data_IF_332277845405
#
_entry.id   IF_332277845405
#
_cell.length_a   1.000
_cell.length_b   1.000
_cell.length_c   1.000
_cell.angle_alpha   90.00
_cell.angle_beta   90.00
_cell.angle_gamma   90.00
#
_symmetry.space_group_name_H-M   'P 1'
#
loop_
_entity.id
_entity.type
_entity.pdbx_description
1 polymer ?
#
# COMPACT_ATOMS: atom_id res chain seq x y z
N UNK A 1 37.80 -8.36 -0.36
CA UNK A 1 37.17 -9.55 -1.48
C UNK A 1 35.87 -8.41 -1.90
N UNK A 2 35.72 -8.15 -3.03
CA UNK A 2 34.80 -7.83 -3.76
C UNK A 2 33.30 -8.35 -3.44
N UNK A 3 32.37 -8.34 -3.64
CA UNK A 3 31.04 -8.74 -3.00
C UNK A 3 30.47 -9.69 -3.91
N UNK A 4 30.77 -9.80 -5.55
CA UNK A 4 31.03 -10.33 -6.66
C UNK A 4 31.93 -11.83 -6.63
N UNK A 5 32.71 -11.76 -5.99
CA UNK A 5 33.64 -12.76 -6.63
C UNK A 5 33.11 -13.56 -5.21
N UNK A 6 32.80 -13.87 -4.05
CA UNK A 6 32.27 -15.21 -3.09
C UNK A 6 31.83 -16.60 -4.21
N UNK A 7 31.93 -17.59 -3.65
CA UNK A 7 31.72 -18.99 -4.02
C UNK A 7 30.60 -18.93 -3.90
N UNK A 8 29.67 -18.58 -2.58
CA UNK A 8 28.11 -19.21 -2.53
C UNK A 8 27.62 -18.17 -3.55
N UNK A 9 27.89 -16.45 -3.85
CA UNK A 9 27.56 -15.79 -5.22
C UNK A 9 27.90 -16.59 -6.43
N UNK A 10 29.03 -17.08 -6.65
CA UNK A 10 29.11 -17.85 -8.15
C UNK A 10 28.27 -19.03 -7.94
N UNK A 11 28.14 -20.11 -7.42
CA UNK A 11 26.96 -21.44 -7.16
C UNK A 11 25.65 -20.83 -7.20
N UNK A 12 25.34 -19.77 -6.55
CA UNK A 12 23.93 -19.89 -6.38
C UNK A 12 23.41 -17.80 -7.04
N UNK A 13 23.71 -18.24 -8.19
CA UNK A 13 23.46 -16.83 -8.93
C UNK A 13 21.89 -16.13 -8.86
N UNK A 14 21.05 -17.33 -8.72
CA UNK A 14 19.47 -16.98 -8.49
C UNK A 14 19.22 -16.56 -7.45
N UNK A 15 19.72 -16.88 -6.55
CA UNK A 15 19.52 -16.66 -4.65
C UNK A 15 19.82 -15.21 -4.51
N UNK A 16 21.45 -15.16 -5.19
CA UNK A 16 21.98 -13.70 -4.86
C UNK A 16 20.63 -12.28 -5.40
N UNK A 17 20.19 -12.79 -6.67
CA UNK A 17 19.16 -11.50 -7.35
C UNK A 17 18.12 -11.78 -6.59
N UNK A 18 17.20 -12.62 -6.43
CA UNK A 18 16.08 -12.44 -5.25
C UNK A 18 16.46 -11.82 -3.97
N UNK A 19 17.46 -12.03 -3.25
CA UNK A 19 17.90 -11.44 -2.10
C UNK A 19 18.11 -10.08 -2.33
N UNK A 20 19.13 -9.47 -3.31
CA UNK A 20 19.28 -7.94 -3.58
C UNK A 20 17.56 -7.92 -4.04
N UNK A 21 16.66 -8.68 -5.15
CA UNK A 21 15.81 -7.84 -5.25
C UNK A 21 14.61 -7.27 -3.93
N UNK A 22 14.92 -8.87 -3.60
CA UNK A 22 14.04 -8.12 -1.72
C UNK A 22 14.20 -7.18 -1.00
N UNK A 23 15.95 -7.36 -1.19
CA UNK A 23 16.19 -6.13 0.15
C UNK A 23 16.36 -4.38 -0.16
N UNK A 24 15.89 -4.39 -2.35
CA UNK A 24 15.96 -3.06 -2.95
C UNK A 24 14.32 -2.67 -2.39
N UNK A 25 12.96 -3.63 -2.27
CA UNK A 25 11.78 -3.68 -2.20
C UNK A 25 11.43 -3.31 -0.81
N UNK A 26 12.65 -3.70 0.29
CA UNK A 26 12.63 -3.53 1.37
C UNK A 26 12.79 -2.49 2.09
N UNK A 27 13.78 -2.34 1.17
CA UNK A 27 14.29 -0.43 1.36
C UNK A 27 13.41 0.20 1.02
N UNK A 28 12.74 -0.01 -0.33
CA UNK A 28 11.82 1.23 -0.93
C UNK A 28 10.60 1.20 0.16
N UNK A 29 10.33 -0.05 0.09
CA UNK A 29 8.53 0.10 1.33
C UNK A 29 8.84 0.64 2.67
N UNK A 30 10.08 0.46 3.36
CA UNK A 30 10.35 1.31 4.26
C UNK A 30 10.66 3.27 4.13
N UNK A 31 11.82 3.63 3.29
CA UNK A 31 11.62 4.70 2.80
C UNK A 31 10.69 5.75 2.44
N UNK A 32 9.51 4.81 1.67
CA UNK A 32 8.52 5.65 1.91
C UNK A 32 7.64 5.01 2.63
N UNK A 33 7.32 4.70 3.39
CA UNK A 33 6.60 4.76 5.16
C UNK A 33 7.67 5.70 5.65
N UNK A 34 8.69 5.41 5.84
CA UNK A 34 9.53 7.07 6.71
C UNK A 34 9.16 8.37 6.10
N UNK A 35 8.61 8.28 4.70
CA UNK A 35 8.53 9.51 3.93
C UNK A 35 6.80 10.61 4.45
N UNK A 36 6.42 9.51 4.21
CA UNK A 36 4.63 9.23 4.48
C UNK A 36 4.91 10.17 5.81
N UNK A 37 5.63 9.25 6.97
CA UNK A 37 5.51 9.63 8.32
C UNK A 37 6.19 10.95 8.79
N UNK A 38 7.19 11.03 7.78
CA UNK A 38 7.93 12.95 7.88
C UNK A 38 6.75 13.92 7.51
N UNK A 39 5.80 13.55 5.91
CA UNK A 39 5.10 14.56 5.66
C UNK A 39 3.80 14.56 6.59
N UNK A 40 3.33 13.46 7.51
CA UNK A 40 2.58 13.71 7.78
C UNK A 40 2.86 14.10 9.89
N UNK A 41 3.89 14.67 9.62
CA UNK A 41 4.45 14.81 11.07
C UNK A 41 3.89 13.44 12.03
N UNK A 42 4.07 12.11 11.41
CA UNK A 42 3.43 11.13 12.58
C UNK A 42 4.49 9.79 12.11
N UNK A 43 5.68 10.00 12.35
CA UNK A 43 6.72 8.96 12.20
C UNK A 43 6.16 7.31 12.36
N UNK A 44 5.55 7.31 13.80
CA UNK A 44 4.72 6.07 14.90
C UNK A 44 3.75 5.50 13.67
N UNK A 45 2.37 6.77 13.34
CA UNK A 45 1.52 5.77 13.01
C UNK A 45 1.73 5.43 11.52
N UNK A 46 2.38 6.07 11.13
CA UNK A 46 2.69 5.63 9.52
C UNK A 46 3.24 4.13 9.14
N UNK A 47 3.86 3.67 10.63
CA UNK A 47 4.12 2.33 11.06
C UNK A 47 3.65 1.35 11.53
N UNK A 48 2.23 1.90 12.23
CA UNK A 48 1.25 1.34 12.82
C UNK A 48 0.12 0.87 12.16
N UNK A 49 0.27 1.74 11.02
CA UNK A 49 -0.93 1.95 9.88
C UNK A 49 -1.57 0.61 9.63
N UNK A 50 -0.38 -0.47 8.56
CA UNK A 50 -0.57 -1.11 8.01
C UNK A 50 -0.81 -2.67 9.36
N UNK A 51 -0.39 -2.37 10.55
CA UNK A 51 -0.80 -3.42 11.14
C UNK A 51 -2.65 -3.13 11.82
N UNK A 52 -2.95 -2.01 11.88
CA UNK A 52 -4.14 -1.39 12.27
C UNK A 52 -5.07 -2.26 11.43
N UNK A 53 -4.72 -2.01 10.22
CA UNK A 53 -5.72 -2.34 9.06
C UNK A 53 -5.64 -3.88 8.60
N UNK A 54 -4.66 -4.24 9.01
CA UNK A 54 -4.79 -5.35 8.80
C UNK A 54 -5.57 -6.69 10.04
N UNK A 55 -5.52 -5.60 11.07
CA UNK A 55 -6.31 -6.28 12.12
C UNK A 55 -7.79 -5.61 11.90
N UNK A 56 -8.26 -4.81 11.44
CA UNK A 56 -9.74 -4.28 10.91
C UNK A 56 -9.71 -5.24 9.76
N UNK A 57 -9.49 -5.40 9.06
CA UNK A 57 -10.11 -5.81 7.89
C UNK A 57 -9.93 -7.14 7.86
N UNK A 58 -9.44 -7.90 8.57
CA UNK A 58 -9.67 -9.51 9.02
C UNK A 58 -10.67 -9.43 9.90
N UNK A 59 -10.55 -8.21 10.82
CA UNK A 59 -11.86 -8.45 12.27
C UNK A 59 -13.11 -7.45 11.60
N UNK A 60 -13.44 -7.44 10.85
CA UNK A 60 -14.33 -5.77 10.85
C UNK A 60 -15.71 -6.04 11.37
N UNK A 61 -16.33 -6.94 12.23
CA UNK A 61 -17.11 -6.71 13.27
C UNK A 61 -17.03 -5.98 14.25
N UNK A 62 -15.70 -5.82 14.50
CA UNK A 62 -15.36 -5.43 15.54
C UNK A 62 -14.36 -4.09 15.57
N UNK A 63 -14.09 -3.83 14.18
CA UNK A 63 -13.23 -2.59 14.24
C UNK A 63 -13.46 -1.78 12.96
N UNK A 64 -14.76 -2.25 11.86
CA UNK A 64 -15.23 -1.08 10.71
C UNK A 64 -16.54 -0.50 11.23
N UNK A 65 -16.46 0.37 11.12
CA UNK A 65 -17.84 0.89 11.43
C UNK A 65 -18.51 1.67 9.65
N UNK A 66 -19.50 1.61 9.22
CA UNK A 66 -20.53 2.38 9.01
C UNK A 66 -20.42 3.15 8.53
N UNK A 67 -19.77 4.44 7.84
CA UNK A 67 -20.00 5.34 7.93
C UNK A 67 -20.55 6.25 6.81
N UNK A 68 -20.78 7.38 6.73
CA UNK A 68 -20.89 8.46 5.75
C UNK A 68 -20.19 9.14 5.04
N UNK A 69 -19.15 9.20 4.05
CA UNK A 69 -18.41 10.27 3.04
C UNK A 69 -19.03 11.15 2.35
N UNK A 70 -18.95 12.44 2.21
CA UNK A 70 -19.03 13.40 1.71
C UNK A 70 -18.51 13.68 0.69
N UNK A 71 -18.67 13.60 -0.39
CA UNK A 71 -18.02 13.72 -1.67
C UNK A 71 -17.28 14.91 -2.20
N UNK A 72 -16.18 16.00 -2.04
CA UNK A 72 -15.90 16.88 -2.30
C UNK A 72 -15.59 16.63 -4.21
N UNK A 73 -14.39 16.08 -4.70
CA UNK A 73 -14.39 15.49 -5.86
C UNK A 73 -13.66 13.89 -5.83
N UNK A 74 -13.81 13.72 -7.06
CA UNK A 74 -13.63 12.43 -7.60
C UNK A 74 -12.82 12.18 -9.26
N UNK A 75 -11.89 11.67 -9.28
CA UNK A 75 -11.53 11.55 -10.99
C UNK A 75 -10.39 10.20 -11.02
N UNK A 76 -10.41 9.93 -11.89
CA UNK A 76 -9.33 8.93 -12.51
C UNK A 76 -7.97 9.27 -12.28
N UNK A 77 -7.47 8.10 -11.76
CA UNK A 77 -5.66 8.32 -12.13
C UNK A 77 -5.01 7.44 -13.12
N UNK A 78 -4.57 7.80 -14.17
CA UNK A 78 -3.94 6.26 -15.01
C UNK A 78 -2.25 6.09 -14.45
N UNK A 79 -2.08 4.94 -13.83
CA UNK A 79 -0.82 5.07 -13.81
C UNK A 79 -0.13 3.89 -15.22
N UNK A 80 0.60 5.09 -15.69
CA UNK A 80 0.99 4.64 -16.96
C UNK A 80 2.71 3.64 -16.76
N UNK A 81 2.81 2.33 -16.61
CA UNK A 81 3.78 1.95 -16.36
C UNK A 81 4.78 1.80 -18.06
N UNK A 82 5.76 2.74 -17.90
CA UNK A 82 6.70 2.55 -19.41
C UNK A 82 7.87 2.05 -18.93
N UNK A 83 7.31 0.35 -18.57
CA UNK A 83 8.88 -0.55 -18.31
C UNK A 83 8.14 -1.48 -20.11
N UNK A 84 8.84 -1.81 -21.02
CA UNK A 84 9.34 -2.48 -22.23
C UNK A 84 8.18 -2.96 -23.18
N UNK A 85 7.35 -1.66 -23.64
CA UNK A 85 6.73 -2.15 -24.85
C UNK A 85 5.36 -2.77 -24.92
N UNK A 86 4.69 -2.74 -23.51
CA UNK A 86 3.66 -3.33 -23.54
C UNK A 86 2.86 -1.95 -22.25
N UNK A 87 2.23 -1.01 -22.57
CA UNK A 87 1.87 0.14 -21.90
C UNK A 87 0.42 -0.54 -21.71
N UNK A 88 0.69 -1.47 -19.85
CA UNK A 88 -0.59 -1.90 -19.38
C UNK A 88 -0.79 -0.21 -18.49
N UNK A 89 -1.63 0.58 -18.83
CA UNK A 89 -2.51 1.19 -17.94
C UNK A 89 -3.69 0.50 -16.49
N UNK A 90 -3.02 1.12 -15.22
CA UNK A 90 -3.95 0.93 -14.54
C UNK A 90 -4.81 2.40 -13.92
N UNK A 91 -5.66 2.55 -13.96
CA UNK A 91 -6.68 3.18 -13.87
C UNK A 91 -7.51 2.96 -12.47
N UNK A 92 -6.83 4.01 -11.24
CA UNK A 92 -7.05 4.00 -10.22
C UNK A 92 -8.39 5.28 -10.02
N UNK A 93 -9.57 5.19 -9.05
CA UNK A 93 -10.62 5.93 -9.13
C UNK A 93 -9.92 6.39 -7.10
N UNK A 94 -9.47 8.02 -7.69
CA UNK A 94 -9.39 8.50 -6.14
C UNK A 94 -10.35 9.55 -6.19
N UNK A 95 -10.98 9.19 -4.77
CA UNK A 95 -12.47 9.86 -4.18
C UNK A 95 -11.79 10.73 -3.09
N UNK A 96 -12.02 12.27 -2.96
CA UNK A 96 -11.71 12.82 -2.22
C UNK A 96 -12.99 13.69 -1.48
N UNK A 97 -12.53 13.57 -0.19
CA UNK A 97 -13.85 14.35 0.74
C UNK A 97 -13.94 14.04 1.89
N UNK A 98 -14.85 13.93 2.96
CA UNK A 98 -14.61 13.88 4.45
C UNK A 98 -15.45 12.60 4.81
N UNK A 99 -15.39 12.32 6.52
CA UNK A 99 -16.49 11.52 6.70
C UNK A 99 -17.57 12.97 6.84
N UNK A 100 -19.28 12.45 7.25
CA UNK A 100 -20.00 13.46 7.74
C UNK A 100 -19.98 13.43 9.22
N UNK A 101 -19.87 15.34 9.51
CA UNK A 101 -19.70 15.56 10.24
C UNK A 101 -18.38 15.92 10.86
N UNK A 102 -17.24 15.23 10.19
CA UNK A 102 -16.23 15.32 9.96
C UNK A 102 -15.50 16.94 8.94
N UNK A 103 -14.41 17.75 9.77
CA UNK A 103 -13.77 18.84 8.71
C UNK A 103 -12.81 18.36 8.42
N UNK A 104 -12.14 17.30 8.55
CA UNK A 104 -10.66 16.82 7.97
C UNK A 104 -11.18 15.96 6.77
N UNK A 105 -10.24 16.22 5.69
CA UNK A 105 -10.15 15.89 4.42
C UNK A 105 -9.51 14.61 4.04
N UNK A 106 -10.08 13.40 3.79
CA UNK A 106 -9.50 11.96 3.67
C UNK A 106 -9.63 11.85 1.79
N UNK A 107 -8.87 10.74 1.88
CA UNK A 107 -8.70 10.30 0.16
C UNK A 107 -9.24 8.74 0.43
N UNK A 108 -9.88 8.56 -0.58
CA UNK A 108 -10.13 6.87 -0.86
C UNK A 108 -8.94 6.40 -2.04
N UNK A 109 -8.69 5.73 -2.30
CA UNK A 109 -7.95 5.54 -3.32
C UNK A 109 -8.76 4.02 -3.70
N UNK A 110 -9.01 3.87 -4.61
CA UNK A 110 -9.53 2.99 -5.32
C UNK A 110 -8.98 2.23 -6.31
N UNK A 111 -8.30 0.93 -6.53
CA UNK A 111 -7.40 0.46 -7.48
C UNK A 111 -8.50 -0.24 -8.93
N UNK A 112 -9.12 0.17 -9.40
CA UNK A 112 -10.65 -0.30 -9.86
C UNK A 112 -11.26 1.14 -10.33
N UNK A 113 -11.70 1.53 -11.58
CA UNK A 113 -12.29 2.02 -11.84
C UNK A 113 -14.46 2.20 -11.64
N UNK A 114 -14.54 2.69 -10.47
CA UNK A 114 -15.65 3.04 -9.66
C UNK A 114 -16.71 3.46 -10.62
N UNK A 115 -17.74 2.58 -11.04
CA UNK A 115 -18.91 3.10 -11.65
C UNK A 115 -20.18 3.65 -10.99
N UNK A 116 -20.00 3.42 -9.68
CA UNK A 116 -21.11 4.24 -8.45
C UNK A 116 -20.31 6.01 -9.05
N UNK A 117 -19.49 5.98 -8.73
CA UNK A 117 -18.78 7.01 -8.99
C UNK A 117 -18.22 7.98 -10.14
N UNK A 118 -18.07 7.60 -11.24
CA UNK A 118 -17.35 7.37 -12.03
C UNK A 118 -18.49 7.08 -13.38
N UNK A 119 -18.31 8.02 -14.44
CA UNK A 119 -19.50 7.83 -15.71
C UNK A 119 -18.91 7.92 -16.53
N UNK A 120 -19.27 7.33 -17.60
CA UNK A 120 -18.82 7.30 -19.13
C UNK A 120 -17.50 7.32 -19.63
N UNK A 121 -16.98 8.05 -20.16
CA UNK A 121 -15.48 8.09 -20.43
C UNK A 121 -14.67 9.04 -19.08
N UNK A 122 -14.90 8.17 -17.96
CA UNK A 122 -13.89 8.66 -16.84
C UNK A 122 -14.14 10.19 -16.34
N UNK A 123 -15.71 10.22 -16.47
CA UNK A 123 -15.86 11.70 -16.22
C UNK A 123 -16.53 11.47 -14.68
N UNK A 124 -16.35 12.35 -13.72
CA UNK A 124 -16.84 12.00 -12.00
C UNK A 124 -18.69 12.54 -12.14
N UNK A 125 -19.62 11.89 -11.83
CA UNK A 125 -21.01 11.60 -11.31
C UNK A 125 -21.50 12.67 -10.80
N UNK A 126 -21.54 14.24 -11.12
CA UNK A 126 -21.68 15.07 -9.80
C UNK A 126 -22.80 14.95 -9.14
N UNK A 127 -23.70 13.83 -9.74
CA UNK A 127 -25.22 13.49 -8.44
C UNK A 127 -24.65 12.74 -7.44
N UNK A 128 -23.53 12.39 -7.59
CA UNK A 128 -23.14 11.32 -6.17
C UNK A 128 -22.53 12.48 -4.89
N UNK A 129 -22.91 12.74 -3.89
CA UNK A 129 -22.95 13.71 -3.19
C UNK A 129 -22.11 12.87 -2.02
N UNK A 130 -22.78 11.60 -1.65
CA UNK A 130 -22.33 10.75 -0.28
C UNK A 130 -22.21 9.46 -0.98
N UNK A 131 -21.02 8.58 0.06
CA UNK A 131 -21.07 7.39 -0.17
C UNK A 131 -20.91 6.76 0.74
N UNK A 132 -21.67 5.53 0.81
CA UNK A 132 -21.21 4.46 2.16
C UNK A 132 -19.93 3.95 2.35
N UNK A 133 -18.91 4.09 3.26
CA UNK A 133 -17.90 3.76 3.74
C UNK A 133 -17.89 3.14 4.61
N UNK A 134 -16.67 2.19 5.20
CA UNK A 134 -15.86 1.12 6.32
C UNK A 134 -14.64 2.39 6.98
N UNK A 135 -15.50 2.74 8.17
CA UNK A 135 -14.23 3.46 9.14
C UNK A 135 -13.43 2.71 9.65
N UNK A 136 -12.26 2.67 9.97
CA UNK A 136 -11.31 1.81 10.97
C UNK A 136 -11.21 2.72 12.17
N UNK A 137 -11.73 1.81 13.07
CA UNK A 137 -11.87 2.44 14.50
C UNK A 137 -10.26 2.60 15.13
N UNK A 138 -9.36 1.90 14.51
CA UNK A 138 -7.90 2.07 15.31
C UNK A 138 -7.35 3.33 14.77
N UNK A 139 -7.60 3.30 13.47
CA UNK A 139 -6.45 4.64 13.06
C UNK A 139 -7.32 5.55 12.15
N UNK A 140 -8.68 5.93 12.26
CA UNK A 140 -9.77 6.33 11.51
C UNK A 140 -9.31 5.83 9.55
N UNK A 141 -8.95 5.44 9.15
CA UNK A 141 -8.50 5.21 7.98
C UNK A 141 -10.00 4.75 7.46
N UNK A 142 -10.21 5.04 5.94
CA UNK A 142 -11.80 4.73 5.36
C UNK A 142 -11.38 4.33 4.15
N UNK A 143 -12.08 3.25 4.15
CA UNK A 143 -11.98 2.03 3.15
C UNK A 143 -13.58 2.17 2.03
N UNK A 144 -13.58 1.89 1.23
CA UNK A 144 -14.77 1.79 0.15
C UNK A 144 -15.64 0.65 0.77
N UNK A 145 -16.87 0.54 1.01
CA UNK A 145 -17.49 -0.96 1.40
C UNK A 145 -18.10 -1.62 -0.31
N UNK A 146 -17.10 -1.81 -0.64
CA UNK A 146 -17.07 -2.81 -2.22
C UNK A 146 -16.06 -4.10 -1.79
N UNK A 147 -16.60 -5.12 -2.01
CA UNK A 147 -16.02 -6.40 -2.26
C UNK A 147 -14.33 -6.50 -2.87
N UNK A 148 -14.33 -5.78 -3.99
CA UNK A 148 -13.05 -5.78 -4.76
C UNK A 148 -12.04 -4.97 -4.39
N UNK A 149 -12.64 -3.53 -3.54
CA UNK A 149 -11.43 -2.44 -2.57
C UNK A 149 -11.00 -3.30 -1.79
N UNK A 150 -12.14 -4.01 -0.33
CA UNK A 150 -11.61 -4.21 0.73
C UNK A 150 -10.95 -6.00 0.60
N UNK A 151 -10.56 -6.31 -0.64
CA UNK A 151 -9.77 -7.01 -1.16
C UNK A 151 -8.73 -6.82 -1.51
N UNK A 152 -8.46 -5.53 -2.44
CA UNK A 152 -6.99 -5.18 -2.33
C UNK A 152 -6.59 -4.46 -1.20
N UNK A 153 -7.46 -3.92 -0.47
CA UNK A 153 -6.73 -3.09 0.83
C UNK A 153 -6.26 -4.06 1.67
N UNK A 154 -6.87 -5.59 1.91
CA UNK A 154 -6.28 -6.24 2.83
C UNK A 154 -4.82 -7.03 1.88
N UNK A 155 -4.93 -7.43 0.76
CA UNK A 155 -3.76 -7.59 0.29
C UNK A 155 -2.28 -6.25 0.16
N UNK A 156 -2.68 -5.08 0.18
CA UNK A 156 -1.77 -4.30 0.37
C UNK A 156 -1.37 -4.50 2.41
N UNK A 157 -2.27 -4.63 3.07
CA UNK A 157 -1.95 -4.23 4.28
C UNK A 157 -1.37 -5.98 4.56
N UNK A 158 -1.29 -6.60 4.06
CA UNK A 158 -0.53 -8.50 4.19
C UNK A 158 0.76 -7.79 3.64
N UNK A 159 1.02 -7.26 2.12
CA UNK A 159 2.43 -7.08 1.61
C UNK A 159 3.36 -6.10 2.79
N UNK A 160 2.40 -4.84 3.12
CA UNK A 160 3.50 -4.05 3.98
C UNK A 160 3.77 -4.77 4.93
N UNK A 161 3.28 -5.87 6.09
CA UNK A 161 3.39 -6.42 7.02
C UNK A 161 4.70 -7.28 6.62
N UNK A 162 4.24 -8.05 5.29
CA UNK A 162 5.27 -9.12 4.96
C UNK A 162 6.73 -8.22 4.97
N UNK A 163 6.53 -7.59 4.00
CA UNK A 163 7.87 -6.39 3.91
C UNK A 163 8.71 -5.72 5.04
N UNK A 164 7.66 -5.88 6.42
CA UNK A 164 8.48 -5.48 7.60
C UNK A 164 9.00 -6.49 8.67
N UNK A 165 8.06 -7.81 8.55
CA UNK A 165 8.40 -8.87 9.33
C UNK A 165 9.93 -9.84 8.30
N UNK A 166 9.54 -9.65 7.02
CA UNK A 166 11.09 -9.99 6.15
C UNK A 166 12.31 -9.49 6.20
N UNK A 167 12.24 -8.04 6.56
CA UNK A 167 13.67 -6.89 6.50
C UNK A 167 14.44 -7.84 7.30
N UNK A 168 14.43 -8.07 8.87
CA UNK A 168 15.05 -8.50 9.93
C UNK A 168 15.79 -9.59 9.43
N UNK A 169 14.70 -10.49 8.98
CA UNK A 169 15.79 -11.89 8.86
C UNK A 169 16.52 -11.59 7.37
N UNK A 170 16.18 -10.78 6.37
CA UNK A 170 16.76 -10.74 5.42
C UNK A 170 18.41 -9.79 5.96
N UNK A 171 18.52 -9.02 6.70
CA UNK A 171 19.26 -8.55 6.82
C UNK A 171 20.28 -9.65 7.69
N UNK A 172 19.81 -10.42 8.93
CA UNK A 172 20.89 -11.62 9.36
C UNK A 172 21.40 -12.26 8.37
N UNK A 173 19.96 -13.05 6.90
CA UNK A 173 20.92 -13.96 6.14
C UNK A 173 22.23 -12.91 5.41
N UNK A 174 21.98 -12.01 4.79
CA UNK A 174 22.90 -10.56 4.67
C UNK A 174 24.54 -11.15 4.81
N UNK A 175 24.24 -10.47 6.48
CA UNK A 175 25.22 -10.68 7.58
C UNK A 175 26.14 -11.67 7.31
N UNK A 176 25.54 -13.24 7.58
CA UNK A 176 25.94 -14.35 7.53
C UNK A 176 26.76 -14.63 6.28
N UNK A 177 26.17 -14.46 5.15
CA UNK A 177 26.73 -14.50 3.83
C UNK A 177 28.12 -14.18 3.62
N UNK A 178 28.18 -12.05 3.57
CA UNK A 178 29.25 -11.68 4.30
C UNK A 178 30.20 -12.70 5.16
N UNK A 179 29.53 -12.54 6.14
CA UNK A 179 30.62 -13.22 7.06
C UNK A 179 31.77 -14.21 6.61
N UNK A 180 30.82 -15.31 6.14
CA UNK A 180 31.25 -16.43 5.22
C UNK A 180 32.55 -16.07 3.71
N UNK A 181 31.65 -14.96 3.37
CA UNK A 181 32.79 -14.39 2.23
C UNK A 181 34.17 -13.92 2.91
N UNK A 182 34.54 -13.68 3.99
CA UNK A 182 35.34 -12.80 4.62
C UNK A 182 36.56 -14.05 5.02
N UNK A 183 36.23 -15.60 5.56
CA UNK A 183 36.87 -16.23 5.69
C UNK A 183 37.11 -17.13 5.05
#
# INVERSE_FOLDING_TARGET
MKLKNHPFFKKYKVIKVVLLVHLVTSVLVLTTQLAHGFINQDIAGSFKKPFENYKALYNPEKYLKKDIFVVDTAFVQSEVSSSQGKSTSKDHTIIRGNLLHSKTKKEIDCAYINSAVITGAYTYNQNVKTIEVLRNTLNDEVFYNDKTDLKSQKIDAVSGLYFYYSFIPLLIILFLLKKKSHN
#
